data_IF_090550160676
#
_entry.id   IF_090550160676
#
_cell.length_a   1.000
_cell.length_b   1.000
_cell.length_c   1.000
_cell.angle_alpha   90.00
_cell.angle_beta   90.00
_cell.angle_gamma   90.00
#
_symmetry.space_group_name_H-M   'P 1'
#
loop_
_entity.id
_entity.type
_entity.pdbx_description
1 polymer ?
#
# COMPACT_ATOMS: atom_id res chain seq x y z
N UNK A 1 -27.17 12.16 -12.31
CA UNK A 1 -25.61 11.63 -12.97
C UNK A 1 -25.97 10.26 -12.64
N UNK A 2 -25.65 9.39 -14.10
CA UNK A 2 -25.92 8.04 -14.21
C UNK A 2 -24.40 7.33 -14.54
N UNK A 3 -24.45 6.14 -14.12
CA UNK A 3 -23.05 5.65 -14.47
C UNK A 3 -22.49 5.93 -15.68
N UNK A 4 -23.14 5.55 -16.68
CA UNK A 4 -22.72 6.08 -18.63
C UNK A 4 -22.04 7.25 -18.64
N UNK A 5 -22.59 8.61 -17.87
CA UNK A 5 -21.92 9.80 -17.74
C UNK A 5 -20.92 9.83 -17.09
N UNK A 6 -20.16 9.21 -15.98
CA UNK A 6 -19.42 9.27 -15.72
C UNK A 6 -18.14 8.36 -15.99
N UNK A 7 -18.42 7.19 -17.05
CA UNK A 7 -17.60 6.74 -17.94
C UNK A 7 -16.83 7.77 -18.84
N UNK A 8 -18.22 8.35 -19.82
CA UNK A 8 -18.20 9.00 -20.70
C UNK A 8 -17.18 10.15 -19.93
N UNK A 9 -17.15 10.77 -19.33
CA UNK A 9 -16.97 12.28 -18.63
C UNK A 9 -15.14 11.77 -18.00
N UNK A 10 -15.28 10.69 -17.89
CA UNK A 10 -13.61 10.01 -17.23
C UNK A 10 -13.04 10.27 -18.46
N UNK A 11 -13.47 9.40 -19.74
CA UNK A 11 -12.37 9.25 -20.94
C UNK A 11 -12.41 10.36 -21.71
N UNK A 12 -13.02 11.54 -21.86
CA UNK A 12 -12.77 12.74 -22.57
C UNK A 12 -11.46 13.43 -21.60
N UNK A 13 -11.73 13.29 -20.40
CA UNK A 13 -11.10 14.13 -19.06
C UNK A 13 -9.18 13.03 -19.57
N UNK A 14 -9.38 12.04 -19.23
CA UNK A 14 -7.93 11.52 -19.81
C UNK A 14 -7.55 11.57 -21.66
N UNK A 15 -8.61 11.64 -23.01
CA UNK A 15 -8.29 11.72 -23.81
C UNK A 15 -8.46 13.17 -24.60
N UNK A 16 -8.51 13.77 -23.79
CA UNK A 16 -9.15 15.67 -24.32
C UNK A 16 -9.74 16.22 -25.52
N UNK A 17 -10.45 14.63 -26.18
CA UNK A 17 -11.19 15.31 -27.47
C UNK A 17 -12.19 14.04 -27.36
N UNK A 18 -13.07 13.92 -27.92
CA UNK A 18 -14.77 13.80 -28.05
C UNK A 18 -14.40 12.43 -29.36
N UNK A 19 -13.62 12.94 -29.36
CA UNK A 19 -12.66 11.04 -30.80
C UNK A 19 -12.43 10.31 -30.63
N UNK A 20 -11.25 10.40 -29.70
CA UNK A 20 -10.37 9.78 -29.04
C UNK A 20 -11.01 9.18 -27.75
N UNK A 21 -11.98 9.41 -26.86
CA UNK A 21 -13.38 8.93 -25.88
C UNK A 21 -14.09 8.41 -26.60
N UNK A 22 -14.84 8.50 -27.85
CA UNK A 22 -15.42 7.53 -28.08
C UNK A 22 -14.72 6.32 -28.87
N UNK A 23 -13.63 6.27 -29.16
CA UNK A 23 -12.45 5.41 -29.50
C UNK A 23 -12.13 4.34 -28.62
N UNK A 24 -12.27 5.22 -26.85
CA UNK A 24 -11.60 4.29 -25.79
C UNK A 24 -12.95 3.81 -25.47
N UNK A 25 -13.94 4.44 -25.40
CA UNK A 25 -15.04 3.50 -24.89
C UNK A 25 -16.06 2.72 -26.46
N UNK A 26 -15.41 2.69 -27.33
CA UNK A 26 -15.71 1.93 -28.48
C UNK A 26 -17.17 2.22 -28.88
N UNK A 27 -17.54 3.48 -28.93
CA UNK A 27 -18.60 4.58 -28.99
C UNK A 27 -18.35 5.14 -30.30
N UNK A 28 -19.92 5.48 -30.96
CA UNK A 28 -19.71 6.72 -31.78
C UNK A 28 -19.24 8.17 -30.82
N UNK A 29 -18.91 9.55 -32.00
CA UNK A 29 -18.71 10.68 -31.11
C UNK A 29 -20.19 11.42 -30.76
N UNK A 30 -21.19 10.96 -32.11
CA UNK A 30 -22.41 11.38 -31.58
C UNK A 30 -23.03 11.37 -30.28
N UNK A 31 -22.69 9.69 -30.05
CA UNK A 31 -23.31 8.88 -28.38
C UNK A 31 -22.57 9.74 -27.08
N UNK A 32 -21.21 10.27 -27.60
CA UNK A 32 -20.50 10.52 -26.31
C UNK A 32 -21.12 11.94 -26.78
N UNK A 33 -20.77 12.63 -27.67
CA UNK A 33 -21.44 14.09 -27.23
C UNK A 33 -22.98 14.17 -26.63
N UNK A 34 -24.06 13.21 -27.10
CA UNK A 34 -25.22 13.42 -26.52
C UNK A 34 -25.41 13.02 -24.91
N UNK A 35 -24.14 12.16 -24.67
CA UNK A 35 -23.97 11.39 -23.21
C UNK A 35 -23.46 12.35 -22.36
N UNK A 36 -22.60 12.97 -22.91
CA UNK A 36 -21.83 14.12 -22.25
C UNK A 36 -22.42 15.54 -21.96
N UNK A 37 -23.86 16.30 -22.73
CA UNK A 37 -24.70 17.14 -22.99
C UNK A 37 -26.06 16.99 -21.84
N UNK A 38 -25.85 15.53 -21.71
CA UNK A 38 -27.09 15.27 -20.81
C UNK A 38 -26.66 15.23 -19.32
N UNK A 39 -25.00 14.67 -18.89
CA UNK A 39 -24.80 15.03 -18.03
C UNK A 39 -24.57 16.28 -17.53
N UNK A 40 -24.15 17.14 -18.22
CA UNK A 40 -24.15 18.93 -17.85
C UNK A 40 -25.64 19.41 -17.90
N UNK A 41 -26.53 19.22 -18.50
CA UNK A 41 -27.63 19.86 -18.32
C UNK A 41 -28.54 18.97 -17.03
N UNK A 42 -28.06 18.02 -16.68
CA UNK A 42 -28.34 17.42 -15.38
C UNK A 42 -27.72 17.98 -13.87
N UNK A 43 -26.60 18.64 -14.38
CA UNK A 43 -25.60 18.70 -13.11
C UNK A 43 -26.30 20.47 -13.10
N UNK A 44 -26.72 21.05 -14.27
CA UNK A 44 -27.20 22.10 -14.12
C UNK A 44 -25.87 23.33 -15.00
N UNK A 45 -24.63 22.95 -14.72
CA UNK A 45 -23.50 23.58 -15.58
C UNK A 45 -22.36 22.71 -16.56
N UNK A 46 -21.96 22.87 -17.16
CA UNK A 46 -20.80 22.30 -18.44
C UNK A 46 -19.49 21.97 -17.56
N UNK A 47 -19.52 20.96 -17.83
CA UNK A 47 -18.19 20.19 -17.61
C UNK A 47 -16.54 20.57 -18.14
N UNK A 48 -17.06 20.81 -19.72
CA UNK A 48 -15.75 21.24 -20.57
C UNK A 48 -16.14 22.33 -21.20
N UNK A 49 -15.01 23.18 -21.45
CA UNK A 49 -14.64 24.39 -22.37
C UNK A 49 -14.32 24.22 -23.68
N UNK A 50 -14.39 24.67 -24.70
CA UNK A 50 -14.02 24.09 -25.96
C UNK A 50 -12.63 25.59 -25.89
N UNK A 51 -11.63 25.41 -25.71
CA UNK A 51 -10.42 26.14 -26.22
C UNK A 51 -9.02 25.76 -26.92
N UNK A 52 -9.20 26.54 -28.24
CA UNK A 52 -8.22 26.53 -29.06
C UNK A 52 -8.30 25.07 -29.89
N UNK A 53 -9.60 24.17 -29.97
CA UNK A 53 -10.17 23.30 -30.75
C UNK A 53 -10.08 21.90 -29.59
N UNK A 54 -9.30 22.35 -28.40
CA UNK A 54 -9.46 21.05 -27.33
C UNK A 54 -10.81 21.33 -26.12
N UNK A 55 -10.44 20.11 -25.82
CA UNK A 55 -11.60 20.14 -24.35
C UNK A 55 -10.94 20.43 -22.78
N UNK A 56 -11.17 21.45 -22.56
CA UNK A 56 -10.34 22.01 -20.91
C UNK A 56 -11.81 21.35 -19.92
N UNK A 57 -11.00 21.18 -19.29
CA UNK A 57 -12.23 20.92 -17.50
C UNK A 57 -12.70 22.57 -17.19
N UNK A 58 -13.83 22.50 -16.84
CA UNK A 58 -14.25 23.79 -15.88
C UNK A 58 -13.93 23.78 -14.48
N UNK A 59 -14.05 25.03 -13.81
CA UNK A 59 -13.58 24.93 -12.22
C UNK A 59 -14.19 23.80 -11.62
N UNK A 60 -15.72 23.68 -11.83
CA UNK A 60 -16.79 22.67 -11.62
C UNK A 60 -16.54 21.56 -11.71
N UNK A 61 -16.10 21.24 -13.08
CA UNK A 61 -15.45 19.90 -13.00
C UNK A 61 -14.09 19.31 -12.69
N UNK A 62 -12.65 20.63 -12.67
CA UNK A 62 -12.29 20.02 -11.63
C UNK A 62 -12.28 19.88 -10.04
N UNK A 63 -13.18 20.14 -9.59
CA UNK A 63 -14.12 19.95 -8.32
C UNK A 63 -14.69 18.18 -8.11
N UNK A 64 -15.17 18.10 -9.12
CA UNK A 64 -15.68 16.81 -9.59
C UNK A 64 -15.21 15.72 -9.76
N UNK A 65 -14.00 15.55 -10.60
CA UNK A 65 -12.97 14.92 -11.00
C UNK A 65 -12.66 13.83 -10.25
N UNK A 66 -12.29 14.25 -8.99
CA UNK A 66 -12.03 13.45 -8.06
C UNK A 66 -13.10 12.27 -7.52
N UNK A 67 -14.24 12.82 -7.45
CA UNK A 67 -14.99 12.12 -6.93
C UNK A 67 -15.64 10.72 -8.17
N UNK A 68 -15.65 11.51 -9.42
CA UNK A 68 -15.80 10.76 -10.55
C UNK A 68 -14.90 9.68 -10.48
N UNK A 69 -13.33 9.55 -10.21
CA UNK A 69 -12.59 9.14 -10.89
C UNK A 69 -12.42 8.08 -9.55
N UNK A 70 -12.99 8.15 -8.20
CA UNK A 70 -12.93 6.82 -7.47
C UNK A 70 -14.35 6.32 -7.70
N UNK A 71 -15.39 6.65 -8.09
CA UNK A 71 -16.43 5.76 -8.56
C UNK A 71 -16.13 4.95 -10.18
N UNK A 72 -15.53 5.53 -10.85
CA UNK A 72 -14.89 4.91 -12.05
C UNK A 72 -13.98 3.94 -11.39
N UNK A 73 -13.59 4.02 -10.28
CA UNK A 73 -12.19 2.88 -9.75
C UNK A 73 -12.93 1.85 -8.82
N UNK A 74 -13.99 2.41 -8.64
CA UNK A 74 -15.04 1.36 -7.80
C UNK A 74 -15.68 0.49 -8.36
N UNK A 75 -16.32 0.89 -9.86
CA UNK A 75 -16.90 0.22 -10.85
C UNK A 75 -15.74 -0.50 -11.02
N UNK A 76 -14.48 -0.45 -11.71
CA UNK A 76 -13.69 -1.46 -12.45
C UNK A 76 -13.38 -2.78 -11.25
N UNK A 77 -13.09 -2.12 -10.06
CA UNK A 77 -13.07 -3.07 -8.96
C UNK A 77 -13.88 -3.95 -8.41
N UNK A 78 -15.08 -3.90 -8.79
CA UNK A 78 -16.25 -4.81 -9.38
C UNK A 78 -16.88 -5.42 -10.19
N UNK A 79 -16.10 -5.34 -11.32
CA UNK A 79 -15.29 -6.22 -12.33
C UNK A 79 -14.56 -6.79 -12.48
N UNK A 80 -13.62 -6.52 -12.34
CA UNK A 80 -12.61 -7.70 -12.04
C UNK A 80 -12.69 -8.37 -11.07
N UNK A 81 -13.71 -7.71 -9.91
CA UNK A 81 -13.92 -9.08 -9.16
C UNK A 81 -14.93 -10.30 -9.71
N UNK A 82 -15.77 -10.05 -10.34
CA UNK A 82 -16.55 -10.46 -10.82
C UNK A 82 -15.77 -11.82 -11.82
N UNK A 83 -14.97 -11.00 -12.52
CA UNK A 83 -13.65 -11.73 -13.61
C UNK A 83 -13.15 -12.62 -12.91
N UNK A 84 -12.55 -12.68 -11.25
CA UNK A 84 -12.05 -13.31 -11.28
C UNK A 84 -12.34 -14.49 -9.98
N UNK A 85 -13.62 -14.37 -9.82
CA UNK A 85 -14.95 -14.86 -9.67
C UNK A 85 -15.24 -16.24 -10.90
N UNK A 86 -14.97 -15.71 -11.64
CA UNK A 86 -15.33 -16.79 -12.68
C UNK A 86 -14.45 -17.28 -13.21
N UNK A 87 -13.11 -17.52 -13.13
CA UNK A 87 -12.13 -17.76 -13.13
C UNK A 87 -11.17 -18.58 -12.59
N UNK A 88 -11.87 -18.68 -11.44
CA UNK A 88 -11.43 -19.43 -10.43
C UNK A 88 -10.14 -19.06 -9.63
N UNK A 89 -9.85 -20.12 -8.17
CA UNK A 89 -8.39 -19.72 -7.95
C UNK A 89 -7.41 -20.81 -8.92
N UNK A 90 -6.91 -20.50 -9.35
CA UNK A 90 -5.79 -21.94 -9.73
C UNK A 90 -5.27 -22.36 -8.66
N UNK A 91 -5.24 -23.70 -8.69
CA UNK A 91 -4.68 -24.96 -7.38
C UNK A 91 -2.99 -25.17 -7.52
N UNK A 92 -2.90 -24.72 -8.29
CA UNK A 92 -1.23 -24.98 -8.76
C UNK A 92 -0.53 -23.62 -8.73
N UNK A 93 -0.96 -22.10 -7.97
CA UNK A 93 -0.21 -21.06 -8.21
C UNK A 93 -1.18 -20.31 -7.03
N UNK A 94 -0.03 -19.37 -6.22
CA UNK A 94 -0.53 -18.78 -4.82
C UNK A 94 0.34 -17.04 -5.78
N UNK A 95 -0.50 -16.09 -5.77
CA UNK A 95 -0.35 -14.80 -5.87
C UNK A 95 0.11 -13.88 -4.29
N UNK A 96 1.03 -13.76 -3.97
CA UNK A 96 1.29 -13.22 -2.58
C UNK A 96 1.54 -11.67 -2.92
N UNK A 97 1.43 -10.37 -1.69
CA UNK A 97 1.27 -9.76 -1.67
C UNK A 97 2.03 -9.50 0.20
N UNK A 98 3.00 -8.05 -0.57
CA UNK A 98 3.30 -7.68 1.14
C UNK A 98 4.22 -6.96 1.12
N UNK A 99 3.95 -5.91 2.05
CA UNK A 99 4.68 -4.79 2.78
C UNK A 99 6.42 -4.72 2.21
N UNK A 100 6.68 -3.51 1.33
CA UNK A 100 7.90 -3.50 1.14
C UNK A 100 8.91 -3.89 1.28
N UNK A 101 8.91 -3.43 2.85
CA UNK A 101 9.91 -4.39 3.78
C UNK A 101 10.18 -5.81 4.07
N UNK A 102 8.77 -6.52 3.97
CA UNK A 102 8.71 -8.05 4.32
C UNK A 102 8.83 -8.24 3.42
N UNK A 103 8.63 -7.95 1.94
CA UNK A 103 8.65 -8.56 0.31
C UNK A 103 10.45 -8.69 0.14
N UNK A 104 11.25 -7.92 0.94
CA UNK A 104 12.50 -7.84 0.73
C UNK A 104 12.89 -8.67 1.58
N UNK A 105 12.83 -8.94 2.51
CA UNK A 105 12.94 -9.77 3.74
C UNK A 105 13.00 -11.21 3.97
N UNK A 106 11.78 -11.39 4.85
CA UNK A 106 11.00 -12.21 5.09
C UNK A 106 10.20 -12.81 4.56
N UNK A 107 9.37 -12.63 3.29
CA UNK A 107 8.98 -13.11 2.57
C UNK A 107 9.16 -13.24 1.28
N UNK A 108 10.71 -12.78 1.02
CA UNK A 108 11.52 -13.88 0.01
C UNK A 108 11.95 -15.04 0.33
N UNK A 109 12.53 -14.89 1.75
CA UNK A 109 13.29 -16.01 2.04
C UNK A 109 12.00 -17.64 2.74
N UNK A 110 10.48 -16.97 2.91
CA UNK A 110 9.35 -17.48 2.72
C UNK A 110 9.15 -18.53 1.49
N UNK A 111 9.13 -17.31 0.75
CA UNK A 111 8.87 -17.95 -1.06
C UNK A 111 9.85 -19.18 -1.28
N UNK A 112 11.21 -19.03 -1.34
CA UNK A 112 12.66 -19.72 -1.38
C UNK A 112 11.98 -21.32 -0.55
N UNK A 113 11.97 -20.85 0.11
CA UNK A 113 11.59 -21.80 1.40
C UNK A 113 10.51 -22.55 1.08
N UNK A 114 8.90 -22.08 0.21
CA UNK A 114 7.69 -23.11 -0.24
C UNK A 114 8.30 -23.35 -1.56
N UNK A 115 8.82 -22.77 -2.15
CA UNK A 115 9.18 -23.09 -3.47
C UNK A 115 10.03 -24.84 -3.20
N UNK A 116 10.53 -25.21 -2.40
CA UNK A 116 11.81 -26.17 -2.38
C UNK A 116 10.91 -26.79 -1.42
N UNK A 117 9.72 -26.73 -0.60
CA UNK A 117 8.15 -27.68 -0.41
C UNK A 117 7.76 -28.51 -1.91
N UNK A 118 7.61 -27.31 -2.55
CA UNK A 118 6.66 -27.27 -3.43
C UNK A 118 7.03 -27.37 -4.85
N UNK A 119 7.76 -27.97 -5.48
CA UNK A 119 8.51 -27.59 -6.46
C UNK A 119 7.41 -26.93 -7.80
N UNK A 120 6.30 -27.78 -7.90
CA UNK A 120 5.55 -27.44 -8.91
C UNK A 120 4.48 -25.97 -8.79
N UNK A 121 4.42 -25.50 -7.83
CA UNK A 121 3.53 -24.59 -7.52
C UNK A 121 4.54 -23.48 -8.43
N UNK A 122 3.70 -22.30 -8.85
CA UNK A 122 4.11 -21.19 -9.07
C UNK A 122 3.66 -20.21 -8.14
N UNK A 123 4.92 -19.24 -7.97
CA UNK A 123 4.72 -18.54 -6.89
C UNK A 123 4.88 -16.73 -7.62
N UNK A 124 3.80 -15.77 -7.24
CA UNK A 124 4.13 -14.66 -7.83
C UNK A 124 4.22 -13.61 -6.57
N UNK A 125 5.29 -13.09 -5.88
CA UNK A 125 5.36 -11.72 -5.17
C UNK A 125 5.46 -10.59 -5.34
N UNK A 126 4.75 -9.21 -5.41
CA UNK A 126 4.18 -8.20 -5.67
C UNK A 126 4.36 -7.62 -4.28
N UNK A 127 5.40 -6.48 -4.36
CA UNK A 127 4.86 -5.54 -3.01
C UNK A 127 4.16 -4.30 -3.55
N UNK A 128 2.97 -3.85 -2.33
CA UNK A 128 2.61 -2.70 -2.54
C UNK A 128 2.35 -2.08 -0.81
N UNK A 129 1.66 -1.03 -0.59
CA UNK A 129 1.43 -0.52 0.88
C UNK A 129 0.20 -1.07 0.92
N UNK A 130 -0.15 -1.33 2.46
CA UNK A 130 -0.98 -1.92 2.80
C UNK A 130 -2.59 -1.78 2.37
N UNK A 131 -2.89 -0.06 2.55
CA UNK A 131 -4.21 0.03 1.78
C UNK A 131 -4.30 -0.43 0.60
N UNK A 132 -3.55 -0.35 -0.05
CA UNK A 132 -3.72 -1.03 -1.96
C UNK A 132 -3.95 -2.60 -1.51
N UNK A 133 -2.73 -3.28 -0.98
CA UNK A 133 -2.57 -4.76 -1.26
C UNK A 133 -4.07 -5.06 -0.50
N UNK A 134 -4.44 -4.33 1.13
CA UNK A 134 -6.08 -5.01 1.38
C UNK A 134 -7.30 -4.87 -0.07
N UNK A 135 -7.15 -3.94 -0.73
CA UNK A 135 -8.06 -3.62 -1.64
C UNK A 135 -8.19 -4.79 -2.51
N UNK A 136 -6.60 -4.73 -3.11
CA UNK A 136 -6.01 -6.17 -3.95
C UNK A 136 -6.62 -7.23 -3.45
N UNK A 137 -6.13 -8.27 -2.11
CA UNK A 137 -6.73 -9.05 -1.73
C UNK A 137 -8.56 -9.36 -1.29
N UNK A 138 -8.86 -8.06 -1.66
CA UNK A 138 -10.77 -7.97 -1.33
C UNK A 138 -11.17 -8.33 -2.78
N UNK A 139 -10.37 -7.57 -4.04
CA UNK A 139 -10.65 -8.24 -5.27
C UNK A 139 -10.38 -9.31 -5.40
N UNK A 140 -9.90 -10.47 -4.54
CA UNK A 140 -9.15 -11.72 -5.25
C UNK A 140 -8.05 -11.41 -6.79
N UNK A 141 -7.48 -9.92 -6.53
CA UNK A 141 -5.97 -10.34 -7.06
C UNK A 141 -4.75 -10.94 -6.68
N UNK A 142 -4.82 -11.05 -5.43
CA UNK A 142 -3.55 -11.74 -4.39
C UNK A 142 -4.88 -12.50 -3.64
N UNK A 143 -4.16 -13.98 -3.50
CA UNK A 143 -4.45 -14.96 -2.42
C UNK A 143 -4.22 -14.60 -1.11
N UNK A 144 -2.90 -14.38 -0.93
CA UNK A 144 -2.68 -13.92 0.47
C UNK A 144 -1.74 -12.61 0.67
N UNK A 145 -2.15 -11.58 1.39
CA UNK A 145 -1.06 -10.57 1.91
C UNK A 145 0.30 -10.65 2.85
N UNK A 146 1.26 -10.68 3.40
CA UNK A 146 2.15 -10.34 4.41
C UNK A 146 2.25 -9.03 4.61
N UNK A 147 1.47 -8.33 5.57
CA UNK A 147 1.55 -6.75 5.83
C UNK A 147 1.56 -6.64 7.38
N UNK A 148 1.56 -5.05 7.95
CA UNK A 148 1.73 -4.89 9.41
C UNK A 148 -0.13 -4.42 9.23
N UNK A 149 -0.64 -5.38 10.15
CA UNK A 149 -2.19 -4.57 10.87
C UNK A 149 -2.76 -3.10 10.90
N UNK A 150 -2.93 -2.72 9.66
CA UNK A 150 -3.54 -1.68 9.36
C UNK A 150 -4.94 -1.26 8.90
N UNK A 151 -5.55 -2.12 8.64
CA UNK A 151 -6.46 -0.99 7.78
C UNK A 151 -7.52 -2.48 8.26
N UNK A 152 -8.69 -2.10 8.82
CA UNK A 152 -9.94 -3.21 9.07
C UNK A 152 -10.89 -3.18 7.82
N UNK A 153 -10.53 -3.93 7.16
CA UNK A 153 -11.86 -4.52 5.56
C UNK A 153 -12.91 -5.30 6.08
N UNK A 154 -14.26 -5.47 5.56
CA UNK A 154 -14.75 -6.02 5.77
C UNK A 154 -15.00 -7.73 5.43
N UNK A 155 -14.88 -7.40 4.09
CA UNK A 155 -14.14 -8.64 3.35
C UNK A 155 -13.02 -9.55 3.89
N UNK A 156 -11.88 -9.17 4.21
CA UNK A 156 -10.74 -9.37 4.75
C UNK A 156 -10.42 -9.80 5.79
N UNK A 157 -10.26 -11.32 6.10
CA UNK A 157 -9.56 -12.21 7.45
C UNK A 157 -8.30 -11.69 7.88
N UNK A 158 -7.89 -11.52 9.20
CA UNK A 158 -6.50 -11.78 9.17
C UNK A 158 -6.30 -12.63 10.26
N UNK A 159 -4.74 -13.38 10.18
CA UNK A 159 -4.19 -14.13 11.01
C UNK A 159 -3.15 -13.51 11.43
N UNK A 160 -3.11 -13.21 12.39
CA UNK A 160 -1.56 -12.73 13.14
C UNK A 160 -0.45 -14.20 12.82
N UNK A 161 1.19 -13.32 12.23
CA UNK A 161 2.09 -14.58 12.22
C UNK A 161 2.89 -14.27 12.78
N UNK A 162 3.36 -12.93 13.57
CA UNK A 162 3.93 -12.46 14.39
C UNK A 162 4.09 -11.19 15.00
N UNK A 163 4.57 -10.45 16.42
CA UNK A 163 5.05 -8.94 16.66
C UNK A 163 6.05 -8.44 15.87
N UNK A 164 6.50 -7.67 15.06
CA UNK A 164 7.61 -6.88 14.98
C UNK A 164 7.50 -5.92 16.35
N UNK A 165 8.41 -4.95 16.54
CA UNK A 165 8.17 -3.27 17.54
C UNK A 165 9.26 -2.36 15.79
N UNK A 166 9.39 -1.09 16.69
CA UNK A 166 10.01 0.33 15.87
C UNK A 166 11.32 0.18 16.95
N UNK A 167 12.11 0.73 15.99
CA UNK A 167 13.48 0.65 16.15
C UNK A 167 14.35 1.83 15.93
N UNK A 168 15.58 2.22 16.39
CA UNK A 168 15.97 3.53 15.92
C UNK A 168 17.38 3.11 15.03
N UNK A 169 17.46 3.72 14.02
CA UNK A 169 18.67 3.12 12.90
C UNK A 169 19.56 4.94 12.57
N UNK A 170 20.35 4.66 12.90
CA UNK A 170 21.53 5.27 12.31
C UNK A 170 23.12 5.32 12.48
N UNK A 171 23.77 6.20 11.67
CA UNK A 171 25.05 5.97 11.49
C UNK A 171 25.65 5.97 13.31
N UNK A 172 26.50 4.84 13.59
CA UNK A 172 27.44 4.86 14.62
C UNK A 172 27.98 6.24 15.01
N UNK A 173 28.56 7.18 14.61
CA UNK A 173 28.36 8.85 15.05
C UNK A 173 27.12 9.88 15.23
N UNK A 174 25.61 9.21 15.36
CA UNK A 174 24.51 9.38 15.40
C UNK A 174 23.82 8.95 16.55
N UNK A 175 23.93 7.86 16.36
CA UNK A 175 23.38 6.40 17.51
C UNK A 175 24.58 5.41 17.93
N UNK A 176 24.45 5.60 19.36
CA UNK A 176 25.64 4.46 19.89
C UNK A 176 24.67 2.95 20.08
N UNK A 177 25.65 2.42 20.06
CA UNK A 177 25.02 0.85 20.64
C UNK A 177 25.02 0.81 22.09
N UNK A 178 23.15 0.55 22.39
CA UNK A 178 22.73 0.62 23.65
C UNK A 178 21.87 -0.68 23.47
N UNK A 179 21.46 -1.16 24.67
CA UNK A 179 20.09 -2.34 24.53
C UNK A 179 18.61 -1.94 24.59
N UNK A 180 18.34 -0.40 24.36
CA UNK A 180 17.03 -0.16 24.19
C UNK A 180 17.57 1.76 24.58
N UNK A 181 16.77 2.72 23.60
CA UNK A 181 16.60 4.07 23.33
C UNK A 181 15.54 4.06 24.32
N UNK A 182 15.50 5.13 25.05
CA UNK A 182 14.03 5.98 25.74
C UNK A 182 13.57 6.89 24.55
N UNK A 183 12.46 6.79 24.60
CA UNK A 183 11.80 7.71 23.17
C UNK A 183 11.83 9.04 23.72
N UNK A 184 11.57 9.32 24.89
CA UNK A 184 12.39 11.23 25.24
C UNK A 184 13.31 11.19 25.15
N UNK A 185 14.25 10.46 25.03
CA UNK A 185 15.67 10.99 24.40
C UNK A 185 15.61 11.85 22.97
N UNK A 186 14.19 11.49 22.09
CA UNK A 186 13.95 12.32 21.06
C UNK A 186 13.86 13.41 20.96
N UNK A 187 13.31 13.93 22.27
CA UNK A 187 12.86 15.15 22.15
C UNK A 187 14.17 16.39 21.77
N UNK A 188 13.05 17.25 21.30
CA UNK A 188 13.87 18.27 19.94
C UNK A 188 14.77 17.90 19.08
N UNK A 189 15.03 16.24 19.23
CA UNK A 189 15.63 15.99 17.92
C UNK A 189 15.26 15.74 16.30
N UNK A 190 16.38 15.93 15.49
CA UNK A 190 15.91 15.97 13.82
C UNK A 190 16.16 14.16 13.76
N UNK A 191 14.82 13.72 12.92
CA UNK A 191 14.93 12.46 12.38
C UNK A 191 14.75 12.39 11.02
N UNK A 192 15.35 11.37 10.51
CA UNK A 192 14.01 10.95 9.20
C UNK A 192 13.31 10.31 9.55
N UNK A 193 11.61 10.71 9.13
CA UNK A 193 10.76 9.84 9.64
C UNK A 193 9.84 9.36 8.68
N UNK A 194 9.48 8.27 8.64
CA UNK A 194 8.13 7.65 7.79
C UNK A 194 7.33 8.69 7.98
N UNK A 195 6.45 8.74 6.68
CA UNK A 195 5.45 9.42 6.15
C UNK A 195 4.08 9.41 7.20
N UNK A 196 3.57 10.84 7.86
CA UNK A 196 2.28 10.30 8.48
C UNK A 196 1.39 9.77 7.69
N UNK A 197 1.11 9.55 6.83
CA UNK A 197 0.24 8.71 5.90
C UNK A 197 0.22 7.41 6.28
N UNK A 198 1.49 7.15 6.49
CA UNK A 198 1.60 5.75 6.58
C UNK A 198 0.99 5.12 8.31
N UNK A 199 0.81 4.01 7.75
CA UNK A 199 0.47 3.03 9.66
C UNK A 199 1.78 3.94 10.34
N UNK A 200 2.86 3.22 9.64
CA UNK A 200 4.08 3.16 11.03
C UNK A 200 4.43 4.90 11.38
N UNK A 201 3.94 5.56 10.32
CA UNK A 201 3.83 6.96 10.61
C UNK A 201 2.90 7.32 11.41
N UNK A 202 2.00 7.03 11.50
CA UNK A 202 0.51 7.26 12.50
C UNK A 202 0.70 6.73 13.41
N UNK A 203 1.68 5.55 13.77
CA UNK A 203 1.45 4.51 15.29
C UNK A 203 2.88 5.48 15.83
N UNK A 204 3.67 6.12 15.34
CA UNK A 204 5.06 6.56 16.26
C UNK A 204 4.54 7.90 16.25
N UNK A 205 3.92 9.15 15.29
CA UNK A 205 3.66 9.67 16.21
C UNK A 205 2.48 9.97 17.17
N UNK A 206 0.98 9.15 17.14
CA UNK A 206 0.32 8.58 18.15
C UNK A 206 1.21 8.21 19.48
N UNK A 207 2.03 7.40 19.67
CA UNK A 207 2.88 7.38 20.25
C UNK A 207 3.98 8.63 20.91
N UNK A 208 4.71 9.15 20.10
CA UNK A 208 5.59 10.75 20.88
C UNK A 208 4.37 11.31 21.24
N UNK A 209 3.00 11.71 20.95
CA UNK A 209 2.06 12.59 21.38
C UNK A 209 1.46 12.14 22.98
N UNK A 210 1.37 10.80 22.70
CA UNK A 210 0.83 10.04 24.51
C UNK A 210 2.16 10.57 25.27
N UNK A 211 3.16 10.33 24.80
CA UNK A 211 4.72 10.36 25.39
C UNK A 211 5.00 11.85 25.86
N UNK A 212 4.54 12.95 25.33
CA UNK A 212 4.51 14.44 25.09
C UNK A 212 6.41 14.37 24.69
N UNK A 213 6.65 13.93 23.60
CA UNK A 213 7.54 13.87 22.69
C UNK A 213 7.27 14.21 21.40
N UNK A 214 8.52 15.38 21.68
CA UNK A 214 8.34 16.41 19.85
C UNK A 214 10.03 16.17 19.24
N UNK A 215 9.67 15.75 18.30
CA UNK A 215 10.86 16.07 16.86
C UNK A 215 10.63 16.87 15.96
N UNK A 216 11.50 16.41 15.61
CA UNK A 216 11.68 17.60 14.10
C UNK A 216 11.64 16.71 12.81
N UNK A 217 10.86 16.47 11.90
CA UNK A 217 11.53 16.03 10.70
C UNK A 217 11.13 16.91 9.86
N UNK A 218 12.04 16.82 9.01
CA UNK A 218 12.53 17.75 7.79
C UNK A 218 12.55 16.92 6.00
N UNK A 219 12.98 15.29 6.74
CA UNK A 219 13.03 14.62 5.72
C UNK A 219 11.76 13.28 6.35
N UNK A 220 11.02 13.34 4.83
CA UNK A 220 10.29 11.83 5.21
C UNK A 220 10.18 11.00 4.25
N UNK A 221 9.79 9.81 4.31
CA UNK A 221 9.88 8.80 3.41
C UNK A 221 8.65 7.92 3.51
N UNK A 222 8.38 7.28 2.57
CA UNK A 222 7.41 6.02 2.57
C UNK A 222 8.18 4.74 2.75
N UNK A 223 8.85 4.99 1.89
CA UNK A 223 9.75 3.39 1.81
C UNK A 223 10.48 3.43 3.03
N UNK A 224 10.36 2.40 4.15
CA UNK A 224 11.50 2.05 5.30
C UNK A 224 12.68 1.59 4.92
N UNK A 225 13.08 1.13 3.59
CA UNK A 225 14.17 1.17 2.93
C UNK A 225 14.89 2.61 2.76
N UNK A 226 14.63 3.23 2.24
CA UNK A 226 14.78 4.85 1.62
C UNK A 226 15.34 5.53 3.03
N UNK A 227 14.32 5.46 4.34
CA UNK A 227 14.69 5.89 5.42
C UNK A 227 16.22 5.42 5.96
N UNK A 228 16.30 3.87 5.66
CA UNK A 228 17.43 3.25 6.52
C UNK A 228 18.67 3.92 4.93
N UNK A 229 18.37 4.53 4.13
CA UNK A 229 19.57 4.34 3.15
C UNK A 229 20.11 5.66 3.73
N UNK A 230 18.72 6.86 3.88
CA UNK A 230 19.14 7.89 4.08
C UNK A 230 19.74 8.03 5.36
N UNK A 231 19.42 7.40 6.27
CA UNK A 231 20.05 7.51 7.71
C UNK A 231 21.58 7.09 7.47
N UNK A 232 21.83 6.17 6.87
CA UNK A 232 23.17 5.33 6.08
C UNK A 232 23.76 6.49 5.45
N UNK A 233 23.22 8.00 5.02
CA UNK A 233 24.31 8.94 4.33
C UNK A 233 24.28 9.96 5.15
N UNK A 234 23.71 10.31 6.04
CA UNK A 234 23.36 11.29 7.14
C UNK A 234 24.11 11.16 8.35
N UNK A 235 23.90 12.52 9.29
CA UNK A 235 24.43 11.97 10.71
C UNK A 235 22.98 12.55 11.34
N UNK A 236 21.53 11.64 11.00
CA UNK A 236 20.17 11.67 11.33
C UNK A 236 19.97 10.54 11.15
N UNK A 237 18.67 10.17 12.43
CA UNK A 237 18.42 8.86 13.11
C UNK A 237 17.03 8.55 12.08
N UNK A 238 16.94 7.66 11.75
CA UNK A 238 15.18 7.47 11.23
C UNK A 238 14.81 6.27 12.71
N UNK A 239 13.23 6.17 12.43
CA UNK A 239 12.80 5.35 12.69
C UNK A 239 12.40 4.09 12.12
N UNK A 240 12.42 3.09 11.99
CA UNK A 240 11.68 2.19 11.00
C UNK A 240 11.58 1.02 12.41
N UNK A 241 10.40 -0.37 11.32
CA UNK A 241 10.27 -1.76 11.94
C UNK A 241 11.21 -2.02 11.93
N UNK A 242 11.74 -3.59 13.03
CA UNK A 242 12.86 -3.98 13.00
C UNK A 242 13.05 -5.07 12.07
N UNK A 243 12.28 -5.54 11.32
CA UNK A 243 12.02 -6.07 9.62
C UNK A 243 12.59 -5.08 8.76
N UNK A 244 12.66 -4.26 8.75
CA UNK A 244 13.00 -3.33 7.56
C UNK A 244 14.98 -2.96 8.25
N UNK A 245 14.80 -2.96 9.44
CA UNK A 245 15.59 -2.55 10.25
C UNK A 245 16.93 -3.67 9.41
N UNK A 246 16.82 -5.02 9.58
CA UNK A 246 17.94 -6.06 9.02
C UNK A 246 19.04 -5.45 8.06
N UNK A 247 18.57 -4.83 7.29
CA UNK A 247 19.22 -4.92 5.92
C UNK A 247 20.13 -3.57 6.79
N UNK A 248 19.76 -2.45 7.66
CA UNK A 248 20.76 -1.99 8.47
C UNK A 248 21.98 -2.15 8.97
N UNK A 249 21.66 -3.16 9.39
CA UNK A 249 23.23 -4.50 10.29
C UNK A 249 24.12 -4.48 9.29
N UNK A 250 23.78 -4.83 7.99
CA UNK A 250 24.52 -4.85 6.95
C UNK A 250 25.23 -3.72 6.45
N UNK A 251 24.65 -2.47 6.51
CA UNK A 251 25.14 -1.35 5.95
C UNK A 251 26.58 -0.63 7.23
N UNK A 252 26.60 -0.99 8.25
CA UNK A 252 27.53 -0.49 9.23
C UNK A 252 26.36 0.19 9.99
N UNK A 253 25.27 0.30 10.19
CA UNK A 253 24.35 1.01 11.50
C UNK A 253 24.06 0.15 12.32
N UNK A 254 23.74 1.42 13.31
CA UNK A 254 23.18 0.47 14.90
C UNK A 254 21.67 0.66 14.87
N UNK A 255 21.47 -0.53 15.17
CA UNK A 255 19.98 -0.36 15.35
C UNK A 255 19.44 -0.99 16.88
N UNK A 256 18.79 0.01 17.39
CA UNK A 256 18.36 0.07 18.88
C UNK A 256 16.91 0.32 19.24
N UNK A 257 16.58 -0.64 19.83
CA UNK A 257 14.93 -0.78 20.25
C UNK A 257 14.69 0.38 21.07
N UNK A 258 13.56 0.64 20.97
CA UNK A 258 13.01 2.30 21.16
C UNK A 258 12.15 1.54 22.91
N UNK A 259 12.53 2.26 24.07
CA UNK A 259 11.70 2.14 25.43
C UNK A 259 10.67 3.12 25.81
N UNK A 260 9.64 2.98 25.73
CA UNK A 260 8.82 1.86 26.01
C UNK A 260 8.81 1.20 24.33
N UNK A 261 8.46 -0.30 24.50
CA UNK A 261 8.41 -0.98 23.04
C UNK A 261 7.08 -0.13 22.34
N UNK A 262 7.23 -0.33 21.40
CA UNK A 262 6.26 0.08 20.54
C UNK A 262 6.02 -1.44 19.51
N UNK A 263 5.02 -2.17 19.65
CA UNK A 263 4.98 -3.24 19.15
C UNK A 263 4.01 -3.11 17.61
N UNK A 264 4.29 -3.47 16.88
CA UNK A 264 3.51 -3.53 15.66
C UNK A 264 3.12 -4.98 15.04
N UNK A 265 1.77 -5.50 14.47
CA UNK A 265 1.19 -6.93 15.06
C UNK A 265 2.10 -7.10 12.79
N UNK A 266 2.36 -8.01 13.00
CA UNK A 266 2.31 -8.86 11.15
C UNK A 266 1.64 -9.49 11.14
N UNK A 267 0.85 -9.46 10.19
CA UNK A 267 -0.43 -10.27 9.49
C UNK A 267 -0.21 -11.02 8.03
N UNK A 268 -1.01 -12.18 8.50
CA UNK A 268 -1.68 -12.63 7.17
C UNK A 268 -2.82 -12.30 6.34
N UNK A 269 -3.29 -11.78 5.87
CA UNK A 269 -4.49 -11.20 4.99
C UNK A 269 -4.69 -12.02 4.04
N UNK A 270 -6.18 -12.64 4.24
CA UNK A 270 -6.92 -13.25 2.83
C UNK A 270 -8.42 -13.00 2.83
N UNK A 271 -8.88 -13.12 1.96
CA UNK A 271 -10.33 -12.93 1.47
C UNK A 271 -11.26 -13.66 2.01
N UNK A 272 -11.99 -13.45 2.65
CA UNK A 272 -13.37 -14.15 3.87
C UNK A 272 -13.79 -15.11 2.68
N UNK A 273 -14.53 -14.50 1.79
CA UNK A 273 -15.08 -15.56 0.61
C UNK A 273 -14.33 -16.03 0.02
N UNK A 274 -12.70 -16.20 -0.16
CA UNK A 274 -11.89 -17.08 -1.18
C UNK A 274 -12.05 -18.00 -0.69
N UNK A 275 -11.92 -19.00 -2.09
CA UNK A 275 -11.48 -20.67 -0.91
C UNK A 275 -10.40 -20.26 -0.54
N UNK A 276 -9.92 -20.87 0.45
CA UNK A 276 -8.59 -21.31 1.12
C UNK A 276 -7.90 -22.11 0.49
N UNK A 277 -7.48 -22.40 -0.49
CA UNK A 277 -6.50 -23.29 -0.90
C UNK A 277 -5.76 -23.67 0.51
N UNK A 278 -5.18 -25.08 0.36
CA UNK A 278 -4.55 -25.63 1.39
C UNK A 278 -2.88 -24.76 1.21
N UNK A 279 -2.60 -24.54 -0.07
CA UNK A 279 -1.24 -24.16 -0.37
C UNK A 279 -1.06 -22.42 0.39
N UNK A 280 -2.50 -21.38 0.50
CA UNK A 280 -2.64 -20.52 1.05
C UNK A 280 -2.05 -20.47 2.58
N UNK A 281 -2.83 -21.98 3.20
CA UNK A 281 -2.35 -22.36 4.36
C UNK A 281 -1.27 -22.84 4.87
N UNK A 282 -0.66 -23.26 4.04
CA UNK A 282 0.76 -24.05 4.34
C UNK A 282 1.67 -22.65 4.28
N UNK A 283 1.36 -22.08 3.00
CA UNK A 283 2.45 -21.03 2.86
C UNK A 283 2.64 -19.98 4.06
N UNK A 284 0.97 -19.81 4.23
CA UNK A 284 0.98 -18.89 6.19
C UNK A 284 1.82 -19.47 6.63
N UNK A 285 2.17 -20.74 6.97
CA UNK A 285 2.59 -21.49 7.84
C UNK A 285 4.18 -21.09 8.10
N UNK A 286 4.75 -21.05 6.53
CA UNK A 286 6.32 -21.19 6.24
C UNK A 286 6.09 -19.82 7.18
N UNK A 287 5.58 -18.44 6.80
CA UNK A 287 5.56 -16.96 6.58
C UNK A 287 5.62 -17.19 8.08
N UNK A 288 4.80 -17.65 8.75
CA UNK A 288 5.01 -17.54 10.40
C UNK A 288 6.07 -18.24 11.10
N UNK A 289 6.85 -19.30 10.39
CA UNK A 289 8.19 -20.11 11.16
C UNK A 289 9.06 -19.01 10.46
N UNK A 290 9.42 -18.41 9.32
CA UNK A 290 10.19 -17.33 9.15
C UNK A 290 10.74 -16.29 9.70
N UNK A 291 9.17 -15.68 10.24
CA UNK A 291 9.22 -14.56 11.16
C UNK A 291 9.53 -14.98 12.39
N UNK A 292 9.50 -15.88 12.86
CA UNK A 292 9.99 -16.88 14.03
C UNK A 292 11.34 -16.42 14.50
N UNK A 293 12.38 -16.69 13.10
CA UNK A 293 13.60 -17.25 13.48
C UNK A 293 13.96 -15.67 13.56
N UNK A 294 13.29 -14.92 13.00
CA UNK A 294 14.25 -13.09 12.22
C UNK A 294 13.75 -12.30 13.81
N UNK A 295 12.65 -12.42 14.11
CA UNK A 295 12.06 -11.59 15.39
C UNK A 295 12.14 -12.81 16.50
#
# INVERSE_FOLDING_TARGET
MRLRHIEVVNAIRVTGTLKAAAALLSLTQPAITQTLQSAERQLGYPLFERVRGKLIPTREAQTLFPEIMRLDEQLQAVQRLAENLRDGTDESSIRILAAPAMAQTVVADAVLTFKELHPGVKLSLRSDYSATAVANIALMEADIGVLYHSVSHPAIKEIELASSRLVCVGHPDALDEAPFMEISALEGREIIGPDPADPLGRLLAKRLEELSVTVRSSVTAQSYHSLVALAARSKVVTIVDEIAALSARGQGLNVVPLAPEIAIPVVASVAINGERSALVEQFTKVCRNTLRTLC
#
